data_IF_515697698750
#
_entry.id   IF_515697698750
#
_cell.length_a   1.000
_cell.length_b   1.000
_cell.length_c   1.000
_cell.angle_alpha   90.00
_cell.angle_beta   90.00
_cell.angle_gamma   90.00
#
_symmetry.space_group_name_H-M   'P 1'
#
loop_
_entity.id
_entity.type
_entity.pdbx_description
1 polymer ?
#
# COMPACT_ATOMS: atom_id res chain seq x y z
N UNK A 1 23.41 7.14 -5.28
CA UNK A 1 22.03 7.59 -3.71
C UNK A 1 21.46 8.34 -4.46
N UNK A 2 21.47 9.23 -5.61
CA UNK A 2 20.57 9.90 -6.57
C UNK A 2 19.27 8.83 -7.12
N UNK A 3 19.85 7.61 -7.06
CA UNK A 3 19.05 6.61 -7.91
C UNK A 3 17.60 6.26 -6.90
N UNK A 4 18.17 5.93 -5.79
CA UNK A 4 16.47 5.72 -4.38
C UNK A 4 15.64 6.74 -4.46
N UNK A 5 16.10 7.79 -4.55
CA UNK A 5 15.32 8.79 -4.78
C UNK A 5 14.69 9.43 -5.66
N UNK A 6 15.30 9.00 -7.04
CA UNK A 6 14.34 8.89 -8.65
C UNK A 6 13.41 7.87 -8.43
N UNK A 7 13.92 6.25 -7.92
CA UNK A 7 12.92 5.36 -7.40
C UNK A 7 11.58 5.67 -6.95
N UNK A 8 12.00 6.54 -5.79
CA UNK A 8 10.93 6.64 -4.93
C UNK A 8 9.90 7.73 -5.27
N UNK A 9 10.54 8.81 -6.18
CA UNK A 9 9.47 9.98 -6.83
C UNK A 9 8.86 9.05 -7.80
N UNK A 10 9.47 8.44 -8.92
CA UNK A 10 8.97 7.78 -9.89
C UNK A 10 7.83 6.70 -9.29
N UNK A 11 7.74 6.44 -8.47
CA UNK A 11 7.04 5.33 -7.64
C UNK A 11 5.46 6.65 -7.02
N UNK A 12 5.83 7.77 -6.46
CA UNK A 12 4.98 8.27 -5.90
C UNK A 12 4.17 8.78 -6.81
N UNK A 13 4.53 8.89 -8.55
CA UNK A 13 4.18 9.52 -9.46
C UNK A 13 3.09 8.45 -10.16
N UNK A 14 3.39 6.96 -9.63
CA UNK A 14 2.55 5.54 -9.93
C UNK A 14 1.22 6.36 -8.86
N UNK A 15 1.07 6.42 -8.27
CA UNK A 15 -0.09 7.45 -7.15
C UNK A 15 0.07 8.38 -6.89
N UNK A 16 -0.11 9.33 -8.14
CA UNK A 16 -0.41 10.74 -8.70
C UNK A 16 -0.09 11.44 -7.59
N UNK A 17 1.35 11.15 -6.97
CA UNK A 17 1.82 12.27 -5.52
C UNK A 17 2.75 13.20 -6.56
N UNK A 18 2.91 14.08 -7.71
CA UNK A 18 3.36 14.20 -8.85
C UNK A 18 4.13 15.68 -7.96
N UNK A 19 3.72 16.12 -6.77
CA UNK A 19 3.95 17.27 -6.36
C UNK A 19 4.40 17.42 -4.86
N UNK A 20 5.34 15.92 -4.61
CA UNK A 20 6.29 15.93 -3.25
C UNK A 20 7.34 16.82 -3.01
N UNK A 21 7.50 17.76 -2.20
CA UNK A 21 8.74 18.38 -1.86
C UNK A 21 9.55 17.17 -1.60
N UNK A 22 10.89 17.69 -1.38
CA UNK A 22 11.95 16.94 -0.79
C UNK A 22 11.77 16.46 0.85
N UNK A 23 10.78 17.33 1.36
CA UNK A 23 10.65 16.46 3.04
C UNK A 23 9.53 16.04 2.81
N UNK A 24 8.53 16.07 1.98
CA UNK A 24 7.09 14.81 1.98
C UNK A 24 7.83 13.43 1.63
N UNK A 25 8.55 13.90 -0.10
CA UNK A 25 9.50 12.57 -0.39
C UNK A 25 10.16 11.37 0.82
N UNK A 26 10.45 12.81 1.63
CA UNK A 26 11.29 11.78 3.24
C UNK A 26 10.13 11.20 4.10
N UNK A 27 9.30 11.69 4.38
CA UNK A 27 8.35 11.11 5.16
C UNK A 27 7.15 9.99 4.54
N UNK A 28 7.33 10.04 3.28
CA UNK A 28 6.67 8.92 2.22
C UNK A 28 7.88 7.61 2.75
N UNK A 29 8.90 7.90 2.10
CA UNK A 29 10.10 6.86 2.57
C UNK A 29 9.82 6.31 4.01
N UNK A 30 9.87 7.20 4.61
CA UNK A 30 9.80 6.99 6.29
C UNK A 30 8.52 5.95 6.78
N UNK A 31 7.26 6.48 6.07
CA UNK A 31 5.87 5.66 6.53
C UNK A 31 6.17 4.45 5.37
N UNK A 32 6.53 4.07 4.44
CA UNK A 32 6.46 3.28 3.44
C UNK A 32 7.67 1.85 4.15
N UNK A 33 8.74 2.60 4.90
CA UNK A 33 9.48 1.21 5.66
C UNK A 33 8.87 0.77 6.92
N UNK A 34 8.11 1.74 7.61
CA UNK A 34 7.04 1.28 8.76
C UNK A 34 5.90 0.58 8.60
N UNK A 35 5.26 0.78 7.25
CA UNK A 35 4.29 0.06 6.91
C UNK A 35 5.00 -1.50 6.22
N UNK A 36 6.16 -1.59 5.82
CA UNK A 36 7.02 -3.17 5.53
C UNK A 36 7.19 -3.75 6.77
N UNK A 37 7.76 -3.09 7.83
CA UNK A 37 8.17 -3.66 9.12
C UNK A 37 6.64 -3.97 9.52
N UNK A 38 5.53 -3.49 9.75
CA UNK A 38 4.07 -4.05 10.18
C UNK A 38 3.46 -5.53 9.03
N UNK A 39 3.99 -5.42 7.84
CA UNK A 39 3.72 -6.57 6.92
C UNK A 39 4.44 -7.80 7.16
N UNK A 40 5.90 -7.24 7.33
CA UNK A 40 7.08 -8.34 7.91
C UNK A 40 6.60 -9.61 9.03
N UNK A 41 5.98 -8.75 9.88
CA UNK A 41 5.42 -9.18 11.14
C UNK A 41 4.19 -10.06 10.88
N UNK A 42 3.30 -10.11 9.97
CA UNK A 42 2.38 -10.65 9.53
C UNK A 42 2.42 -12.17 9.16
N UNK A 43 1.93 -13.31 9.88
CA UNK A 43 2.34 -14.67 9.35
C UNK A 43 2.36 -14.89 7.84
N UNK A 44 3.43 -15.70 6.77
CA UNK A 44 3.10 -15.49 5.68
C UNK A 44 1.97 -16.59 5.11
N UNK A 45 1.93 -17.80 6.41
CA UNK A 45 0.71 -18.87 6.39
C UNK A 45 -0.73 -18.26 6.29
N UNK A 46 -0.39 -17.24 5.76
CA UNK A 46 -2.49 -16.83 5.14
C UNK A 46 -2.68 -17.55 3.94
N UNK A 47 -3.95 -18.85 4.52
CA UNK A 47 -4.37 -19.75 3.08
C UNK A 47 -4.89 -18.63 2.32
N UNK A 48 -5.34 -19.27 0.95
CA UNK A 48 -5.92 -18.62 -0.07
C UNK A 48 -7.33 -18.89 0.08
N UNK A 49 -7.95 -19.47 1.42
CA UNK A 49 -9.36 -19.24 1.53
C UNK A 49 -9.32 -18.57 2.59
N UNK A 50 -8.01 -17.98 3.26
CA UNK A 50 -8.77 -16.46 4.69
C UNK A 50 -9.48 -15.65 3.80
N UNK A 51 -11.02 -15.37 4.07
CA UNK A 51 -11.46 -14.27 3.55
C UNK A 51 -11.04 -13.62 3.83
N UNK A 52 -10.67 -12.29 3.10
CA UNK A 52 -10.21 -10.91 3.18
C UNK A 52 -11.28 -10.28 4.50
N UNK A 53 -10.79 -9.44 5.35
CA UNK A 53 -11.71 -9.05 6.71
C UNK A 53 -12.92 -8.75 6.38
N UNK A 54 -12.90 -7.86 5.13
CA UNK A 54 -14.24 -7.52 4.64
C UNK A 54 -14.47 -7.93 3.14
N UNK A 55 -14.87 -8.91 2.55
CA UNK A 55 -15.72 -9.20 1.43
C UNK A 55 -17.02 -8.38 1.48
N UNK A 56 -17.34 -7.85 0.02
CA UNK A 56 -18.17 -6.67 -0.43
C UNK A 56 -19.11 -8.02 -1.47
N UNK A 57 -20.22 -8.40 -0.22
CA UNK A 57 -21.87 -8.89 -0.85
C UNK A 57 -22.33 -7.92 -1.17
N UNK A 58 -22.40 -7.71 -2.27
CA UNK A 58 -23.64 -7.53 -3.27
C UNK A 58 -24.95 -7.80 -2.33
N UNK A 59 -25.73 -6.85 -1.55
CA UNK A 59 -26.86 -7.35 -1.37
C UNK A 59 -27.92 -8.25 -1.88
N UNK A 60 -28.36 -9.88 -1.66
CA UNK A 60 -29.20 -9.69 -2.66
C UNK A 60 -30.58 -8.79 -3.36
N UNK A 61 -29.69 -8.37 -4.58
CA UNK A 61 -30.66 -7.69 -5.23
C UNK A 61 -31.71 -8.35 -5.90
N UNK A 62 -32.83 -8.64 -5.36
CA UNK A 62 -34.23 -9.39 -6.04
C UNK A 62 -34.53 -10.57 -6.00
N UNK A 63 -34.63 -11.24 -5.34
CA UNK A 63 -35.55 -12.40 -5.64
C UNK A 63 -37.22 -12.09 -5.01
N UNK A 64 -37.87 -11.80 -5.72
CA UNK A 64 -39.39 -11.95 -5.48
C UNK A 64 -40.39 -13.21 -5.16
#
# INVERSE_FOLDING_TARGET
>A
MTDNRDDLKAEAQQFGLTHLNDHQLAQLAKAKAAAQRMIDGIPRDLHAYDEPAHVYRASEETSS
#
